data_IF_446718513026
#
_entry.id   IF_446718513026
#
_cell.length_a   1.000
_cell.length_b   1.000
_cell.length_c   1.000
_cell.angle_alpha   90.00
_cell.angle_beta   90.00
_cell.angle_gamma   90.00
#
_symmetry.space_group_name_H-M   'P 1'
#
loop_
_entity.id
_entity.type
_entity.pdbx_description
1 polymer ?
#
# COMPACT_ATOMS: atom_id res chain seq x y z
N UNK A 1 8.86 -26.50 -1.56
CA UNK A 1 8.78 -24.88 -1.95
C UNK A 1 7.47 -25.00 -2.59
N UNK A 2 6.54 -23.73 -1.38
CA UNK A 2 5.43 -23.50 -2.12
C UNK A 2 5.27 -23.03 -3.54
N UNK A 3 4.98 -23.47 -4.39
CA UNK A 3 4.73 -23.11 -5.87
C UNK A 3 3.64 -22.03 -5.51
N UNK A 4 4.06 -20.31 -5.98
CA UNK A 4 3.48 -19.73 -6.54
C UNK A 4 2.09 -19.84 -7.88
N UNK A 5 1.39 -19.61 -7.21
CA UNK A 5 -0.16 -20.30 -7.73
C UNK A 5 -0.68 -19.37 -8.03
N UNK A 6 -0.91 -17.78 -7.51
CA UNK A 6 -1.39 -16.73 -8.27
C UNK A 6 -0.19 -15.48 -7.64
N UNK A 7 -0.40 -14.19 -8.32
CA UNK A 7 0.01 -13.44 -7.98
C UNK A 7 0.42 -12.95 -6.51
N UNK A 8 -0.73 -13.34 -5.95
CA UNK A 8 -1.29 -12.61 -3.86
C UNK A 8 -0.07 -13.95 -3.42
N UNK A 9 0.33 -14.98 -3.86
CA UNK A 9 1.43 -15.33 -3.16
C UNK A 9 2.54 -15.55 -3.06
N UNK A 10 2.78 -13.97 -3.64
CA UNK A 10 4.26 -13.25 -3.56
C UNK A 10 4.40 -12.55 -2.12
N UNK A 11 5.24 -12.61 -1.37
CA UNK A 11 5.32 -11.84 -0.05
C UNK A 11 5.60 -11.04 -0.11
N UNK A 12 7.00 -10.35 -1.13
CA UNK A 12 6.93 -8.81 -1.71
C UNK A 12 6.08 -8.45 -2.28
N UNK A 13 4.67 -9.16 -3.13
CA UNK A 13 3.73 -8.49 -3.60
C UNK A 13 2.48 -7.55 -2.04
N UNK A 14 2.54 -8.90 -1.36
CA UNK A 14 1.79 -9.00 -0.10
C UNK A 14 1.89 -7.49 0.96
N UNK A 15 3.66 -7.66 1.18
CA UNK A 15 4.41 -6.46 1.91
C UNK A 15 3.93 -4.97 1.24
N UNK A 16 4.03 -4.90 -0.30
CA UNK A 16 4.05 -3.71 -0.90
C UNK A 16 2.52 -3.17 -0.90
N UNK A 17 1.38 -4.02 -0.83
CA UNK A 17 0.04 -3.42 -0.87
C UNK A 17 -0.38 -3.59 0.66
N UNK A 18 0.40 -4.09 1.84
CA UNK A 18 0.04 -3.79 3.20
C UNK A 18 0.91 -2.17 3.21
N UNK A 19 2.42 -1.60 2.33
CA UNK A 19 2.31 -0.01 2.59
C UNK A 19 2.45 0.77 2.15
N UNK A 20 1.34 0.28 0.87
CA UNK A 20 0.68 0.93 0.45
C UNK A 20 -0.47 1.49 0.89
N UNK A 21 -1.48 0.58 1.62
CA UNK A 21 -2.82 0.98 2.31
C UNK A 21 -2.26 1.62 3.22
N UNK A 22 -1.40 1.67 4.00
CA UNK A 22 -0.57 2.49 5.13
C UNK A 22 -0.26 3.97 4.83
N UNK A 23 0.47 4.44 3.71
CA UNK A 23 0.75 5.28 2.95
C UNK A 23 -0.44 5.78 1.98
N UNK A 24 -1.31 5.82 1.44
CA UNK A 24 -2.88 6.29 1.84
C UNK A 24 -3.66 7.01 2.99
N UNK A 25 -3.57 6.09 3.97
CA UNK A 25 -4.18 6.22 5.25
C UNK A 25 -3.64 7.38 5.86
N UNK A 26 -2.13 7.83 5.95
CA UNK A 26 -1.59 8.42 6.62
C UNK A 26 -1.66 10.40 5.54
N UNK A 27 -1.90 9.81 4.17
CA UNK A 27 -1.93 11.04 3.31
C UNK A 27 -3.56 11.54 3.39
N UNK A 28 -4.41 10.57 3.25
CA UNK A 28 -5.87 10.84 3.59
C UNK A 28 -6.23 11.77 4.88
N UNK A 29 -5.03 12.03 6.23
CA UNK A 29 -4.78 12.25 7.31
C UNK A 29 -4.21 13.59 7.64
N UNK A 30 -4.94 14.30 8.37
CA UNK A 30 -4.15 15.98 9.15
C UNK A 30 -3.71 16.53 7.94
N UNK A 31 -2.35 17.11 8.19
CA UNK A 31 -2.38 18.08 6.70
C UNK A 31 -2.04 17.54 5.45
N UNK A 32 -1.55 16.09 5.48
CA UNK A 32 -1.27 15.99 4.19
C UNK A 32 -2.60 15.34 3.46
N UNK A 33 -3.94 15.30 4.41
CA UNK A 33 -5.06 15.81 3.50
C UNK A 33 -5.54 16.69 3.06
N UNK A 34 -5.06 17.85 2.77
CA UNK A 34 -5.34 18.84 2.11
C UNK A 34 -3.51 19.40 1.28
N UNK A 35 -3.04 18.57 1.22
CA UNK A 35 -2.01 18.18 0.23
C UNK A 35 -2.44 17.40 -0.89
N UNK A 36 -3.11 18.02 -1.76
CA UNK A 36 -3.63 17.15 -3.26
C UNK A 36 -2.82 16.16 -3.65
N UNK A 37 -1.71 16.74 -4.25
CA UNK A 37 -0.24 16.03 -4.60
C UNK A 37 0.24 14.74 -3.73
N UNK A 38 0.04 14.83 -2.65
CA UNK A 38 0.16 13.60 -1.61
C UNK A 38 -0.69 12.97 -1.18
N UNK A 39 -2.01 13.21 -1.45
CA UNK A 39 -3.18 12.78 -1.17
C UNK A 39 -3.54 11.66 -2.19
N UNK A 40 -4.20 11.99 -3.50
CA UNK A 40 -4.41 11.63 -4.78
C UNK A 40 -3.38 11.53 -5.54
#
# INVERSE_FOLDING_TARGET
MASIEKFEDIEAWQKARELSREIYRVTNQGAFAKDFGLRD
#
